data_IF_873090472000
#
_entry.id   IF_873090472000
#
_cell.length_a   1.000
_cell.length_b   1.000
_cell.length_c   1.000
_cell.angle_alpha   90.00
_cell.angle_beta   90.00
_cell.angle_gamma   90.00
#
_symmetry.space_group_name_H-M   'P 1'
#
loop_
_entity.id
_entity.type
_entity.pdbx_description
1 polymer ?
#
# COMPACT_ATOMS: atom_id res chain seq x y z
N UNK A 1 -82.96 30.47 1.35
CA UNK A 1 -81.66 30.68 1.29
C UNK A 1 -81.12 29.02 1.75
N UNK A 2 -79.86 28.90 0.70
CA UNK A 2 -79.50 27.22 0.32
C UNK A 2 -78.74 27.22 2.20
N UNK A 3 -78.59 25.67 2.22
CA UNK A 3 -77.49 25.00 3.10
C UNK A 3 -78.26 23.52 3.85
N UNK A 4 -77.64 22.69 3.35
CA UNK A 4 -77.28 21.52 3.15
C UNK A 4 -75.80 21.43 3.90
N UNK A 5 -75.74 20.50 4.88
CA UNK A 5 -74.83 19.44 5.30
C UNK A 5 -74.85 19.08 7.00
N UNK A 6 -74.84 17.30 6.90
CA UNK A 6 -73.71 16.91 8.21
C UNK A 6 -75.18 15.91 9.10
N UNK A 7 -75.29 14.77 9.90
CA UNK A 7 -74.28 14.21 9.20
C UNK A 7 -74.24 13.03 10.67
N UNK A 8 -74.66 11.96 10.97
CA UNK A 8 -74.11 10.90 12.10
C UNK A 8 -74.94 9.88 12.76
N UNK A 9 -74.85 8.59 12.99
CA UNK A 9 -75.00 7.78 14.19
C UNK A 9 -74.98 6.63 13.53
N UNK A 10 -73.65 6.24 13.84
CA UNK A 10 -73.34 5.10 14.91
C UNK A 10 -73.85 3.60 14.53
N UNK A 11 -72.89 2.89 15.11
CA UNK A 11 -72.73 1.81 15.66
C UNK A 11 -71.93 0.66 15.19
N UNK A 12 -70.29 0.58 15.89
CA UNK A 12 -69.96 0.13 17.58
C UNK A 12 -69.27 -1.13 16.83
N UNK A 13 -68.05 -1.36 17.13
CA UNK A 13 -67.49 -2.38 18.16
C UNK A 13 -66.07 -2.20 17.92
N UNK A 14 -64.86 -2.04 19.08
CA UNK A 14 -63.98 -2.60 19.34
C UNK A 14 -63.56 -3.18 20.20
N UNK A 15 -62.70 -4.13 21.06
CA UNK A 15 -61.53 -4.14 21.53
C UNK A 15 -60.35 -3.93 20.74
N UNK A 16 -59.32 -2.43 21.22
CA UNK A 16 -58.46 -2.84 22.05
C UNK A 16 -56.93 -4.16 22.05
N UNK A 17 -56.20 -3.91 21.60
CA UNK A 17 -55.01 -3.82 22.94
C UNK A 17 -53.64 -3.11 21.80
N UNK A 18 -53.43 -2.33 22.33
CA UNK A 18 -52.23 -1.23 22.28
C UNK A 18 -50.96 -1.48 22.62
N UNK A 19 -50.34 -1.31 21.71
CA UNK A 19 -48.93 -0.66 21.85
C UNK A 19 -48.22 0.26 20.85
N UNK A 20 -47.93 1.43 20.96
CA UNK A 20 -47.41 2.11 20.76
C UNK A 20 -45.83 2.02 20.08
N UNK A 21 -45.62 2.01 18.90
CA UNK A 21 -44.28 2.01 18.14
C UNK A 21 -43.75 2.79 17.15
N UNK A 22 -44.10 3.73 16.80
CA UNK A 22 -43.71 4.96 15.38
C UNK A 22 -42.12 4.22 15.40
N UNK A 23 -42.04 3.82 13.94
CA UNK A 23 -40.99 3.93 13.17
C UNK A 23 -40.94 4.13 11.61
N UNK A 24 -41.63 5.45 11.34
CA UNK A 24 -41.71 5.86 10.30
C UNK A 24 -40.28 5.73 9.30
N UNK A 25 -40.16 5.34 8.38
CA UNK A 25 -39.33 5.22 7.09
C UNK A 25 -37.72 5.07 7.80
N UNK A 26 -36.96 3.97 7.18
CA UNK A 26 -36.06 3.81 7.50
C UNK A 26 -35.16 4.64 6.52
N UNK A 27 -34.29 5.86 6.50
CA UNK A 27 -34.09 6.13 5.51
C UNK A 27 -32.35 5.82 4.71
N UNK A 28 -32.73 4.77 4.26
CA UNK A 28 -31.38 4.51 3.66
C UNK A 28 -30.34 5.35 2.77
N UNK A 29 -29.96 6.38 3.89
CA UNK A 29 -28.93 7.30 3.96
C UNK A 29 -27.45 6.33 3.31
N UNK A 30 -27.68 5.89 2.16
CA UNK A 30 -26.13 5.42 1.79
C UNK A 30 -25.49 6.34 2.03
N UNK A 31 -24.65 6.11 3.30
CA UNK A 31 -23.27 7.05 3.87
C UNK A 31 -22.33 7.03 2.39
N UNK A 32 -22.05 8.53 2.21
CA UNK A 32 -21.28 8.76 1.02
C UNK A 32 -19.46 8.17 0.97
N UNK A 33 -19.30 7.55 2.36
CA UNK A 33 -17.93 7.10 2.78
C UNK A 33 -17.74 5.43 2.77
N UNK A 34 -18.45 4.68 2.20
CA UNK A 34 -18.17 3.08 1.62
C UNK A 34 -17.50 3.15 -0.01
N UNK A 35 -18.01 4.26 -0.67
CA UNK A 35 -17.32 4.25 -2.19
C UNK A 35 -15.79 4.93 -1.85
N UNK A 36 -15.90 5.56 -1.36
CA UNK A 36 -14.37 6.04 -1.01
C UNK A 36 -13.10 5.28 -0.58
N UNK A 37 -13.43 4.55 0.25
CA UNK A 37 -12.84 3.39 1.08
C UNK A 37 -12.40 2.28 -0.23
N UNK A 38 -13.62 1.81 -0.59
CA UNK A 38 -12.87 0.90 -1.88
C UNK A 38 -11.90 1.25 -2.80
N UNK A 39 -11.69 2.81 -3.35
CA UNK A 39 -11.25 3.43 -4.25
C UNK A 39 -9.74 3.49 -3.51
N UNK A 40 -9.96 3.69 -2.15
CA UNK A 40 -8.17 3.53 -1.84
C UNK A 40 -7.73 2.10 -1.14
N UNK A 41 -8.72 1.25 -0.97
CA UNK A 41 -8.28 -0.24 -1.06
C UNK A 41 -7.69 -0.89 -3.05
N UNK A 42 -7.99 -0.38 -3.52
CA UNK A 42 -7.69 -0.62 -5.17
C UNK A 42 -6.38 0.19 -5.42
N UNK A 43 -6.72 1.93 -5.03
CA UNK A 43 -5.20 2.21 -4.99
C UNK A 43 -4.28 1.72 -4.36
N UNK A 44 -4.16 1.35 -2.85
CA UNK A 44 -3.26 0.75 -2.05
C UNK A 44 -2.66 -0.84 -3.29
N UNK A 45 -3.59 -1.76 -3.55
CA UNK A 45 -3.20 -2.68 -4.41
C UNK A 45 -2.48 -2.73 -5.32
N UNK A 46 -2.61 -1.34 -6.64
CA UNK A 46 -1.82 -1.16 -7.28
C UNK A 46 -0.58 -0.56 -6.57
N UNK A 47 -0.61 0.44 -6.11
CA UNK A 47 1.05 0.41 -5.48
C UNK A 47 1.55 -0.83 -4.55
N UNK A 48 1.31 -2.03 -4.29
CA UNK A 48 1.96 -3.27 -3.99
C UNK A 48 2.10 -3.88 -5.41
N UNK A 49 1.04 -4.01 -5.86
CA UNK A 49 1.11 -4.70 -7.53
C UNK A 49 2.38 -4.27 -8.08
N UNK A 50 2.65 -2.76 -8.26
CA UNK A 50 3.68 -2.27 -8.80
C UNK A 50 5.13 -2.12 -7.86
N UNK A 51 5.17 -2.39 -6.95
CA UNK A 51 6.59 -2.74 -5.39
C UNK A 51 6.40 -4.14 -6.31
N UNK A 52 5.92 -5.22 -6.49
CA UNK A 52 6.51 -6.42 -6.46
C UNK A 52 6.86 -6.56 -7.76
N UNK A 53 6.43 -6.24 -8.86
CA UNK A 53 6.84 -6.04 -10.20
C UNK A 53 8.14 -5.52 -10.09
N UNK A 54 8.77 -4.26 -9.41
CA UNK A 54 10.01 -3.83 -8.93
C UNK A 54 11.17 -4.55 -8.66
N UNK A 55 10.26 -5.83 -7.79
CA UNK A 55 11.43 -6.89 -7.10
C UNK A 55 12.06 -7.81 -8.47
N UNK A 56 11.80 -8.02 -9.60
CA UNK A 56 12.62 -8.51 -10.66
C UNK A 56 13.97 -7.56 -11.14
N UNK A 57 13.58 -6.26 -10.95
CA UNK A 57 14.84 -5.24 -11.06
C UNK A 57 15.72 -5.21 -9.93
N UNK A 58 15.09 -5.12 -8.89
CA UNK A 58 15.65 -4.82 -7.70
C UNK A 58 15.72 -5.99 -6.26
N UNK A 59 16.60 -6.84 -6.82
CA UNK A 59 16.41 -8.05 -5.40
C UNK A 59 15.94 -7.57 -4.24
N UNK A 60 15.00 -8.51 -3.74
CA UNK A 60 15.13 -8.34 -2.19
C UNK A 60 16.15 -8.51 -1.17
N UNK A 61 16.71 -9.45 -1.43
CA UNK A 61 18.22 -9.89 -0.73
C UNK A 61 18.77 -8.65 -0.60
N UNK A 62 19.05 -7.84 -1.87
CA UNK A 62 20.00 -7.03 -2.11
C UNK A 62 20.08 -5.60 -0.92
N UNK A 63 18.35 -5.78 -0.15
CA UNK A 63 17.99 -5.10 0.75
C UNK A 63 19.22 -5.01 2.18
N UNK A 64 19.59 -6.19 2.31
CA UNK A 64 21.22 -6.35 3.45
C UNK A 64 22.22 -5.92 2.75
N UNK A 65 22.71 -5.33 3.67
CA UNK A 65 24.24 -4.90 3.37
C UNK A 65 24.56 -3.96 2.30
N UNK A 66 25.92 -3.58 1.71
CA UNK A 66 26.12 -2.65 1.09
C UNK A 66 25.23 -1.70 -0.25
N UNK A 67 24.22 -2.94 -0.77
CA UNK A 67 23.55 -2.98 -2.00
C UNK A 67 22.84 -1.53 -1.96
N UNK A 68 21.97 -2.13 -0.32
CA UNK A 68 20.72 -1.64 0.31
C UNK A 68 20.37 -0.01 0.02
N UNK A 69 21.18 0.80 -0.55
CA UNK A 69 20.88 2.39 -0.55
C UNK A 69 20.51 2.04 -2.27
N UNK A 70 21.33 1.31 -2.80
CA UNK A 70 20.73 1.35 -4.42
C UNK A 70 19.71 0.81 -4.81
N UNK A 71 19.12 -0.45 -4.03
CA UNK A 71 17.60 -1.36 -4.17
C UNK A 71 16.47 -0.13 -3.62
N UNK A 72 17.21 0.38 -2.12
CA UNK A 72 15.48 1.39 -1.84
C UNK A 72 15.78 2.75 -2.56
N UNK A 73 16.56 3.10 -2.85
CA UNK A 73 16.42 3.80 -4.12
C UNK A 73 15.74 3.67 -5.48
N UNK A 74 16.60 2.95 -6.22
CA UNK A 74 15.10 2.15 -7.33
C UNK A 74 14.21 1.85 -7.20
N UNK A 75 13.58 1.30 -6.17
CA UNK A 75 12.90 1.08 -5.88
C UNK A 75 11.43 2.24 -5.87
N UNK A 76 12.04 3.62 -4.91
CA UNK A 76 11.53 4.59 -4.47
C UNK A 76 11.69 5.34 -6.14
N UNK A 77 11.98 5.23 -6.84
CA UNK A 77 12.54 6.35 -8.35
C UNK A 77 11.61 5.40 -9.39
N UNK A 78 11.65 4.23 -9.21
CA UNK A 78 10.43 3.08 -9.95
C UNK A 78 8.62 3.40 -9.43
N UNK A 79 8.88 3.21 -8.22
CA UNK A 79 7.56 3.90 -8.12
C UNK A 79 7.16 5.71 -7.76
N UNK A 80 7.94 6.07 -7.84
CA UNK A 80 7.50 7.57 -8.31
C UNK A 80 7.42 7.80 -9.95
N UNK A 81 7.74 7.32 -10.80
CA UNK A 81 7.67 7.46 -12.13
C UNK A 81 6.29 6.64 -12.47
N UNK A 82 6.38 5.39 -11.52
CA UNK A 82 4.74 4.69 -11.89
C UNK A 82 3.09 5.24 -11.53
N UNK A 83 3.39 6.48 -10.38
CA UNK A 83 2.44 7.01 -9.68
C UNK A 83 2.36 8.27 -9.73
N UNK A 84 3.47 9.19 -10.20
CA UNK A 84 4.00 10.71 -10.65
C UNK A 84 3.57 10.93 -9.47
N UNK A 85 3.70 10.73 -8.46
CA UNK A 85 4.24 10.92 -7.01
C UNK A 85 5.63 10.66 -6.05
N UNK A 86 5.81 11.36 -5.41
CA UNK A 86 6.91 11.41 -4.13
C UNK A 86 6.34 9.90 -3.41
N UNK A 87 7.71 9.23 -3.49
CA UNK A 87 7.57 8.36 -2.15
C UNK A 87 8.97 8.33 -1.28
N UNK A 88 8.28 8.85 -0.44
CA UNK A 88 9.63 8.48 1.26
C UNK A 88 10.80 7.26 0.93
N UNK A 89 11.36 6.68 1.37
CA UNK A 89 12.17 5.97 1.79
C UNK A 89 11.72 4.54 2.58
N UNK A 90 10.98 5.44 3.96
CA UNK A 90 10.74 5.02 4.93
C UNK A 90 9.54 4.10 4.25
N UNK A 91 8.88 4.76 3.42
CA UNK A 91 6.87 4.02 2.75
C UNK A 91 7.41 2.70 2.28
N UNK A 92 8.44 3.09 1.40
CA UNK A 92 8.89 1.24 0.23
C UNK A 92 9.21 0.74 1.51
N UNK A 93 10.07 1.32 2.65
CA UNK A 93 10.16 -0.07 3.56
C UNK A 93 9.00 -0.27 4.38
N UNK A 94 7.90 0.30 4.64
CA UNK A 94 6.60 0.18 4.96
C UNK A 94 5.94 -0.84 4.37
N UNK A 95 5.91 -0.65 2.83
CA UNK A 95 5.39 -1.41 2.04
C UNK A 95 5.94 -3.01 2.19
N UNK A 96 6.67 -3.14 1.68
CA UNK A 96 7.64 -4.06 1.66
C UNK A 96 7.43 -5.57 3.13
N UNK A 97 7.64 -4.28 4.19
CA UNK A 97 7.50 -5.00 5.56
C UNK A 97 6.04 -5.57 5.76
N UNK A 98 4.73 -5.36 5.13
CA UNK A 98 3.98 -6.23 4.88
C UNK A 98 3.36 -7.30 3.65
N UNK A 99 4.76 -7.70 3.09
CA UNK A 99 5.02 -8.84 2.36
C UNK A 99 5.80 -9.77 2.78
N UNK A 100 7.11 -8.99 3.20
CA UNK A 100 8.07 -9.74 3.49
C UNK A 100 8.21 -9.57 4.84
N UNK A 101 8.68 -10.80 5.80
CA UNK A 101 9.30 -10.23 7.48
C UNK A 101 10.84 -9.51 7.21
N UNK A 102 11.75 -8.65 6.70
CA UNK A 102 12.42 -7.94 6.30
C UNK A 102 13.66 -8.32 7.35
N UNK A 103 13.58 -8.61 8.04
CA UNK A 103 14.77 -9.37 9.71
C UNK A 103 15.05 -10.51 9.35
N UNK A 104 13.94 -11.68 8.57
CA UNK A 104 14.42 -13.01 7.89
C UNK A 104 15.08 -13.10 6.58
N UNK A 105 15.75 -11.57 6.02
CA UNK A 105 16.40 -12.10 4.38
C UNK A 105 17.58 -12.37 4.82
N UNK A 106 18.19 -13.45 4.71
CA UNK A 106 19.66 -13.48 4.40
C UNK A 106 20.61 -12.79 3.74
N UNK A 107 21.42 -11.99 4.02
CA UNK A 107 22.63 -11.23 2.84
C UNK A 107 22.73 -12.59 1.84
N UNK A 108 23.49 -11.67 0.78
CA UNK A 108 23.89 -13.00 -0.08
C UNK A 108 25.35 -13.37 0.31
N UNK A 109 25.87 -14.00 1.42
CA UNK A 109 27.55 -14.15 1.51
C UNK A 109 28.08 -14.03 0.40
N UNK A 110 28.12 -14.58 -0.60
CA UNK A 110 29.53 -13.93 -1.86
C UNK A 110 29.66 -12.84 -1.93
N UNK A 111 28.66 -11.74 -2.03
CA UNK A 111 29.04 -10.18 -1.65
C UNK A 111 30.03 -9.99 -0.53
N UNK A 112 29.63 -10.69 0.63
CA UNK A 112 30.41 -10.66 1.75
C UNK A 112 32.28 -10.47 1.53
N UNK A 113 32.40 -12.21 1.24
CA UNK A 113 33.60 -12.57 0.48
C UNK A 113 34.24 -11.63 -0.11
N UNK A 114 34.06 -11.54 -1.32
CA UNK A 114 34.13 -10.58 -2.05
C UNK A 114 34.97 -9.17 -2.08
N UNK A 115 34.08 -8.23 -0.62
CA UNK A 115 34.90 -7.17 -0.14
C UNK A 115 35.36 -7.13 0.94
N UNK A 116 35.89 -8.83 1.36
CA UNK A 116 37.02 -8.59 2.80
C UNK A 116 38.26 -9.48 2.84
N UNK A 117 38.03 -9.67 0.39
CA UNK A 117 39.60 -9.87 0.26
C UNK A 117 40.53 -9.01 0.14
N UNK A 118 41.56 -9.11 1.31
CA UNK A 118 42.63 -7.95 1.15
C UNK A 118 43.62 -8.10 0.10
N UNK A 119 44.02 -7.27 -0.69
CA UNK A 119 44.54 -7.17 -1.96
C UNK A 119 45.41 -6.92 -1.25
N UNK A 120 46.97 -6.98 -1.60
CA UNK A 120 48.37 -6.49 -1.53
C UNK A 120 48.36 -5.27 -2.12
N UNK A 121 48.56 -4.16 -2.45
CA UNK A 121 48.24 -3.57 -3.76
C UNK A 121 49.42 -2.74 -4.29
N UNK A 122 50.02 -3.98 -5.53
CA UNK A 122 50.91 -3.22 -6.01
C UNK A 122 50.40 -3.11 -7.77
N UNK A 123 51.49 -2.25 -8.10
CA UNK A 123 51.63 -1.51 -9.33
C UNK A 123 51.44 -2.69 -10.62
N UNK A 124 50.87 -2.46 -11.50
CA UNK A 124 51.13 -4.17 -12.37
C UNK A 124 52.13 -3.78 -13.19
N UNK A 125 53.20 -5.07 -13.37
CA UNK A 125 54.10 -5.47 -13.86
C UNK A 125 54.94 -4.73 -14.86
N UNK A 126 53.36 -4.18 -16.09
CA UNK A 126 54.16 -2.89 -16.89
C UNK A 126 54.66 -1.88 -16.35
N UNK A 127 54.33 -1.36 -15.32
CA UNK A 127 55.03 -0.51 -14.39
C UNK A 127 56.73 -0.96 -14.42
N UNK A 128 56.94 -1.97 -14.06
CA UNK A 128 58.62 -1.89 -13.70
C UNK A 128 59.41 -2.35 -14.76
N UNK A 129 58.70 -2.77 -16.20
CA UNK A 129 59.55 -2.81 -17.20
C UNK A 129 59.53 -1.92 -18.13
N UNK A 130 60.84 -1.26 -17.23
CA UNK A 130 61.90 -0.06 -18.64
C UNK A 130 62.54 -0.68 -19.40
N UNK A 131 61.93 -0.29 -20.32
CA UNK A 131 62.50 -0.53 -21.64
C UNK A 131 64.25 0.77 -21.64
N UNK A 132 65.44 0.08 -21.30
CA UNK A 132 66.33 0.56 -21.51
C UNK A 132 67.23 0.32 -22.53
N UNK A 133 67.34 1.33 -23.73
CA UNK A 133 67.73 1.51 -25.05
C UNK A 133 69.45 1.10 -24.94
#
# INVERSE_FOLDING_TARGET
MKGLNGGTLRAKEEPEEQEEGMSAHSPCKKSPSSSSSLHKEQSQVEVEVKLLQALEIYPLVKLRGIHRHFVLFGLTDYLQRSFNRPFSPSEVLQLLDRFYNLEMLQPDDDDCELLNQEEEFSLPQSFFVKEEP
#
